data_IF_203100802520
#
_entry.id   IF_203100802520
#
_cell.length_a   1.000
_cell.length_b   1.000
_cell.length_c   1.000
_cell.angle_alpha   90.00
_cell.angle_beta   90.00
_cell.angle_gamma   90.00
#
_symmetry.space_group_name_H-M   'P 1'
#
loop_
_entity.id
_entity.type
_entity.pdbx_description
1 polymer ?
#
# COMPACT_ATOMS: atom_id res chain seq x y z
N UNK A 1 6.26 -29.96 12.81
CA UNK A 1 5.27 -29.06 11.78
C UNK A 1 4.44 -28.27 12.26
N UNK A 2 4.32 -28.01 13.14
CA UNK A 2 3.51 -26.22 14.08
C UNK A 2 4.10 -24.60 13.60
N UNK A 3 5.20 -24.72 12.76
CA UNK A 3 5.99 -23.44 12.76
C UNK A 3 6.26 -22.54 11.95
N UNK A 4 5.41 -22.99 10.79
CA UNK A 4 4.98 -21.90 10.02
C UNK A 4 3.54 -21.30 9.63
N UNK A 5 2.85 -21.56 10.43
CA UNK A 5 1.79 -20.44 10.30
C UNK A 5 1.47 -19.15 10.48
N UNK A 6 2.76 -18.10 11.09
CA UNK A 6 2.39 -17.06 11.75
C UNK A 6 3.17 -16.30 10.88
N UNK A 7 4.10 -16.26 10.26
CA UNK A 7 4.85 -15.08 9.37
C UNK A 7 4.12 -14.65 8.31
N UNK A 8 2.80 -15.28 7.80
CA UNK A 8 1.71 -14.75 7.01
C UNK A 8 1.07 -13.87 7.69
N UNK A 9 0.42 -14.42 8.58
CA UNK A 9 -0.40 -13.35 9.18
C UNK A 9 -0.30 -12.36 9.66
N UNK A 10 0.77 -12.47 10.23
CA UNK A 10 1.68 -11.00 10.70
C UNK A 10 1.59 -10.10 9.32
N UNK A 11 2.22 -10.91 8.49
CA UNK A 11 2.23 -9.32 6.93
C UNK A 11 0.96 -9.19 6.92
N UNK A 12 -0.25 -10.28 6.68
CA UNK A 12 -1.63 -9.61 6.84
C UNK A 12 -2.38 -8.67 7.77
N UNK A 13 -1.92 -8.44 8.84
CA UNK A 13 -2.70 -8.04 10.14
C UNK A 13 -2.40 -6.69 9.89
N UNK A 14 -0.45 -7.00 9.88
CA UNK A 14 -0.25 -5.70 9.45
C UNK A 14 -0.45 -4.81 8.75
N UNK A 15 -1.00 -5.00 7.48
CA UNK A 15 -1.65 -4.72 5.83
C UNK A 15 -2.95 -4.02 6.39
N UNK A 16 -3.51 -4.83 7.50
CA UNK A 16 -5.24 -4.27 8.02
C UNK A 16 -5.27 -3.55 9.35
N UNK A 17 -4.20 -3.69 10.01
CA UNK A 17 -4.16 -2.65 11.04
C UNK A 17 -2.92 -1.33 11.00
N UNK A 18 -2.57 -1.09 9.49
CA UNK A 18 -2.39 0.45 9.54
C UNK A 18 -3.00 1.04 9.08
N UNK A 19 -4.68 0.83 8.39
CA UNK A 19 -5.62 1.40 8.16
C UNK A 19 -6.60 1.39 9.48
N UNK A 20 -6.53 0.92 10.52
CA UNK A 20 -7.15 1.37 12.06
C UNK A 20 -6.30 2.23 12.61
N UNK A 21 -6.32 3.21 12.60
CA UNK A 21 -5.43 4.22 13.71
C UNK A 21 -6.44 3.85 15.33
N UNK A 22 -5.23 3.48 16.15
CA UNK A 22 -5.88 3.56 17.44
C UNK A 22 -6.96 3.94 17.91
N UNK A 23 -7.53 2.81 17.96
CA UNK A 23 -8.74 2.03 19.15
C UNK A 23 -7.89 1.87 20.52
N UNK A 24 -7.62 3.24 21.14
CA UNK A 24 -7.47 2.53 22.34
C UNK A 24 -8.85 2.85 23.38
N UNK A 25 -9.46 1.79 23.96
CA UNK A 25 -10.56 1.81 24.73
C UNK A 25 -10.58 3.10 25.80
N UNK A 26 -11.25 3.77 25.94
CA UNK A 26 -12.16 4.66 26.66
C UNK A 26 -11.69 3.97 27.88
N UNK A 27 -11.10 4.26 29.30
CA UNK A 27 -11.60 4.31 30.32
C UNK A 27 -11.46 5.36 30.82
N UNK A 28 -12.61 5.72 31.61
CA UNK A 28 -13.54 6.65 32.68
C UNK A 28 -12.83 6.64 33.80
N UNK A 29 -11.98 7.47 33.84
CA UNK A 29 -11.22 8.33 35.22
C UNK A 29 -11.92 10.25 35.31
N UNK A 30 -11.79 10.50 36.78
CA UNK A 30 -11.97 12.10 36.37
C UNK A 30 -11.66 12.73 36.36
N UNK A 31 -11.97 13.97 36.04
CA UNK A 31 -11.36 15.48 36.08
C UNK A 31 -10.87 15.93 37.26
N UNK A 32 -9.49 16.26 36.97
CA UNK A 32 -8.89 17.53 37.73
C UNK A 32 -8.86 19.02 37.15
N UNK A 33 -9.56 19.92 37.75
CA UNK A 33 -9.93 21.27 37.08
C UNK A 33 -8.58 21.84 36.82
N UNK A 34 -8.44 22.50 35.34
CA UNK A 34 -7.59 23.61 34.71
C UNK A 34 -7.36 24.86 34.95
N UNK A 35 -6.21 24.82 35.58
CA UNK A 35 -5.37 26.10 35.73
C UNK A 35 -5.61 26.95 34.09
N UNK A 36 -5.80 27.98 34.13
CA UNK A 36 -5.64 29.02 32.28
C UNK A 36 -4.43 29.71 33.18
N UNK A 37 -3.60 29.76 32.15
CA UNK A 37 -2.96 30.85 31.88
C UNK A 37 -2.72 31.22 30.59
N UNK A 38 -2.66 32.55 29.97
CA UNK A 38 -2.84 33.35 29.26
C UNK A 38 -1.77 33.77 28.52
N UNK A 39 -1.42 33.44 27.56
CA UNK A 39 -0.22 33.62 26.77
C UNK A 39 -1.05 34.61 25.79
N UNK A 40 0.20 35.80 26.00
CA UNK A 40 -0.17 37.34 25.33
C UNK A 40 0.47 37.07 23.82
N UNK A 41 -0.47 36.69 22.55
CA UNK A 41 0.08 36.72 21.23
C UNK A 41 0.56 38.04 20.79
N UNK A 42 1.85 38.39 20.59
CA UNK A 42 2.28 38.88 20.07
C UNK A 42 1.98 39.33 18.35
N UNK A 43 1.38 40.25 17.71
CA UNK A 43 0.78 39.97 16.30
C UNK A 43 2.11 40.93 15.66
N UNK A 44 3.14 39.73 15.38
CA UNK A 44 4.16 40.27 14.43
C UNK A 44 3.05 39.95 13.07
N UNK A 45 2.96 40.97 11.80
CA UNK A 45 3.37 40.98 10.85
C UNK A 45 3.93 39.79 9.80
N UNK A 46 2.73 38.88 9.88
CA UNK A 46 3.88 37.84 8.88
C UNK A 46 3.63 38.13 7.69
N UNK A 47 4.77 38.14 6.66
CA UNK A 47 4.39 37.87 5.37
C UNK A 47 4.18 36.63 4.53
N UNK A 48 2.78 36.55 4.43
CA UNK A 48 2.35 35.01 3.90
C UNK A 48 3.76 34.92 2.86
N UNK A 49 4.61 34.49 3.05
CA UNK A 49 5.27 33.42 2.25
C UNK A 49 4.39 32.32 1.73
N UNK A 50 3.59 32.39 0.71
CA UNK A 50 2.64 31.54 -0.07
C UNK A 50 3.74 30.65 -0.50
N UNK A 51 3.63 29.67 -0.37
CA UNK A 51 4.03 28.37 -0.26
C UNK A 51 3.72 27.84 -1.95
N UNK A 52 4.59 27.53 -2.50
CA UNK A 52 3.92 27.11 -4.03
C UNK A 52 3.38 25.86 -3.84
N UNK A 53 2.16 25.65 -3.68
CA UNK A 53 2.02 24.27 -3.91
C UNK A 53 2.27 23.53 -5.85
N UNK A 54 3.06 22.82 -5.40
CA UNK A 54 3.24 21.31 -6.74
C UNK A 54 2.39 20.31 -6.67
N UNK A 55 1.72 20.05 -8.01
CA UNK A 55 1.15 18.66 -7.99
C UNK A 55 1.71 17.93 -9.03
N UNK A 56 1.70 16.66 -9.14
CA UNK A 56 2.51 16.09 -10.09
C UNK A 56 1.35 14.90 -10.76
N UNK A 57 1.63 14.59 -12.22
CA UNK A 57 1.02 13.75 -12.99
C UNK A 57 1.48 12.24 -12.50
N UNK A 58 0.57 11.41 -12.09
CA UNK A 58 0.68 10.12 -11.86
C UNK A 58 1.86 8.90 -13.38
N UNK A 59 3.01 8.58 -12.73
CA UNK A 59 3.81 8.01 -13.79
C UNK A 59 3.27 7.19 -14.17
N UNK A 60 3.27 7.40 -16.02
CA UNK A 60 2.49 6.62 -17.08
C UNK A 60 2.97 5.17 -16.96
N UNK A 61 4.38 5.15 -16.90
CA UNK A 61 5.06 3.81 -17.57
C UNK A 61 5.20 3.26 -16.08
N UNK A 62 4.73 3.18 -14.53
CA UNK A 62 4.58 2.59 -13.31
C UNK A 62 3.41 2.84 -12.91
N UNK A 63 2.70 1.35 -12.71
CA UNK A 63 1.19 1.60 -12.43
C UNK A 63 1.57 0.86 -11.30
N UNK A 64 1.31 0.73 -9.74
CA UNK A 64 0.83 -0.34 -9.11
C UNK A 64 -0.62 -0.31 -9.18
N UNK A 65 -0.58 -1.65 -8.86
CA UNK A 65 -1.72 -2.46 -8.72
C UNK A 65 -2.49 -2.40 -7.69
N UNK A 66 -3.97 -1.53 -7.63
CA UNK A 66 -4.62 -1.42 -6.19
C UNK A 66 -5.59 -2.68 -6.40
N UNK A 67 -6.37 -3.13 -4.94
CA UNK A 67 -6.71 -4.03 -4.36
C UNK A 67 -8.09 -3.01 -4.23
N UNK A 68 -8.68 -2.08 -4.11
CA UNK A 68 -9.82 -1.34 -3.98
C UNK A 68 -10.05 -0.31 -5.23
N UNK A 69 -9.08 0.64 -5.26
CA UNK A 69 -9.27 1.37 -6.02
C UNK A 69 -7.91 1.76 -6.54
N UNK A 70 -8.43 2.06 -8.55
CA UNK A 70 -6.76 2.24 -8.98
C UNK A 70 -7.32 3.12 -9.93
N UNK A 71 -6.07 4.20 -10.08
CA UNK A 71 -6.05 5.19 -10.89
C UNK A 71 -6.55 5.16 -12.59
N UNK A 72 -7.07 5.61 -13.19
CA UNK A 72 -7.61 5.60 -14.79
C UNK A 72 -6.91 6.59 -15.65
N UNK A 73 -5.96 6.71 -16.24
CA UNK A 73 -5.65 7.32 -17.12
C UNK A 73 -6.40 7.58 -18.20
N UNK A 74 -7.39 6.49 -19.27
CA UNK A 74 -7.88 6.77 -20.07
C UNK A 74 -9.80 7.74 -19.31
N UNK A 75 -10.02 7.40 -18.39
CA UNK A 75 -11.31 7.94 -17.53
C UNK A 75 -11.01 9.48 -16.66
N UNK A 76 -9.20 9.89 -16.29
CA UNK A 76 -8.94 10.88 -15.14
C UNK A 76 -9.51 10.53 -13.79
N UNK A 77 -10.14 9.49 -13.65
CA UNK A 77 -10.73 9.00 -12.61
C UNK A 77 -10.34 7.93 -12.12
N UNK A 78 -11.06 7.41 -11.25
CA UNK A 78 -10.59 6.32 -10.98
C UNK A 78 -11.70 5.26 -11.40
N UNK A 79 -11.11 3.51 -11.15
CA UNK A 79 -11.67 2.27 -10.92
C UNK A 79 -11.89 1.99 -9.79
N UNK A 80 -13.00 1.44 -9.22
CA UNK A 80 -13.05 0.47 -8.28
C UNK A 80 -14.10 -0.52 -8.23
N UNK A 81 -14.05 -1.61 -6.76
CA UNK A 81 -14.79 -2.84 -7.31
C UNK A 81 -15.19 -3.13 -5.77
N UNK A 82 -15.90 -3.83 -5.32
CA UNK A 82 -16.04 -4.19 -4.26
C UNK A 82 -15.73 -5.82 -4.00
N UNK A 83 -14.46 -6.08 -3.01
CA UNK A 83 -14.18 -7.59 -2.92
C UNK A 83 -15.53 -7.81 -2.42
N UNK A 84 -15.78 -9.40 -3.07
CA UNK A 84 -16.31 -10.66 -2.66
C UNK A 84 -18.06 -10.08 -3.22
N UNK A 85 -17.93 -8.57 -3.25
CA UNK A 85 -19.79 -8.55 -3.84
C UNK A 85 -20.22 -7.87 -4.87
N UNK A 86 -18.94 -7.67 -6.06
CA UNK A 86 -19.38 -7.13 -7.05
C UNK A 86 -18.11 -7.66 -7.89
N UNK A 87 -18.30 -8.69 -8.50
CA UNK A 87 -17.30 -9.67 -9.75
C UNK A 87 -17.06 -8.18 -10.88
N UNK A 88 -17.46 -6.72 -10.77
CA UNK A 88 -17.55 -6.04 -11.75
C UNK A 88 -16.98 -4.75 -11.51
N UNK A 89 -16.26 -3.80 -12.11
CA UNK A 89 -15.14 -2.57 -12.20
C UNK A 89 -16.37 -1.91 -12.06
N UNK A 90 -16.27 -0.36 -11.48
CA UNK A 90 -17.09 0.88 -11.64
C UNK A 90 -15.64 1.72 -12.03
N UNK A 91 -16.28 2.47 -13.05
CA UNK A 91 -15.79 4.06 -13.13
C UNK A 91 -16.16 5.22 -12.13
N UNK A 92 -15.30 5.86 -11.86
CA UNK A 92 -15.69 6.66 -10.68
C UNK A 92 -15.08 8.16 -11.83
N UNK A 93 -16.18 9.45 -12.00
CA UNK A 93 -15.42 10.50 -12.67
C UNK A 93 -15.47 11.34 -11.37
N UNK A 94 -13.85 12.10 -11.36
CA UNK A 94 -14.38 13.04 -10.26
C UNK A 94 -14.58 14.58 -10.73
N UNK A 95 -14.92 14.74 -12.19
CA UNK A 95 -15.33 15.64 -12.47
C UNK A 95 -16.95 15.95 -13.19
N UNK A 96 -17.56 15.03 -13.04
CA UNK A 96 -19.47 15.30 -13.05
C UNK A 96 -19.80 14.36 -11.65
N UNK A 97 -19.00 14.01 -10.98
CA UNK A 97 -19.51 13.31 -9.47
C UNK A 97 -20.14 12.31 -9.80
N UNK A 98 -19.23 11.10 -10.34
CA UNK A 98 -20.55 10.10 -11.02
C UNK A 98 -20.05 8.79 -11.23
N UNK A 99 -20.61 7.51 -10.60
CA UNK A 99 -20.36 6.13 -10.76
C UNK A 99 -21.31 5.45 -11.75
N UNK A 100 -19.76 4.93 -12.65
CA UNK A 100 -21.24 4.52 -13.77
C UNK A 100 -20.04 3.10 -13.71
N UNK A 101 -21.03 1.86 -14.54
CA UNK A 101 -20.50 0.79 -14.71
C UNK A 101 -19.67 0.55 -16.41
N UNK A 102 -18.47 0.71 -16.86
CA UNK A 102 -18.05 0.89 -17.96
C UNK A 102 -18.40 -0.40 -19.32
N UNK A 103 -19.85 -0.73 -19.23
CA UNK A 103 -20.06 -1.90 -19.89
C UNK A 103 -20.68 -1.30 -21.47
N UNK A 104 -20.11 -1.93 -22.45
CA UNK A 104 -20.23 -1.26 -23.78
C UNK A 104 -21.54 -2.17 -24.26
N UNK A 105 -21.86 -3.11 -23.66
CA UNK A 105 -22.86 -3.68 -24.12
C UNK A 105 -24.35 -3.24 -23.90
N UNK A 106 -24.95 -2.80 -25.18
CA UNK A 106 -26.45 -3.18 -25.13
C UNK A 106 -27.35 -3.59 -24.00
N UNK A 107 -27.99 -3.47 -23.12
CA UNK A 107 -29.14 -3.83 -22.28
C UNK A 107 -28.50 -4.54 -21.69
N UNK A 108 -27.17 -4.74 -20.89
CA UNK A 108 -26.70 -5.90 -20.42
C UNK A 108 -27.31 -4.91 -18.84
N UNK A 109 -27.11 -5.84 -18.56
CA UNK A 109 -27.64 -6.18 -16.74
C UNK A 109 -26.34 -6.30 -15.92
N UNK A 110 -25.32 -6.55 -16.52
CA UNK A 110 -23.99 -6.82 -15.25
C UNK A 110 -24.34 -7.77 -14.23
N UNK A 111 -24.71 -8.67 -14.78
CA UNK A 111 -24.97 -10.04 -13.75
C UNK A 111 -24.31 -11.31 -14.32
N UNK A 112 -23.25 -10.75 -15.33
CA UNK A 112 -22.60 -12.16 -15.54
C UNK A 112 -21.33 -12.02 -16.47
N UNK A 113 -20.75 -13.10 -16.74
CA UNK A 113 -19.08 -13.09 -17.36
C UNK A 113 -19.51 -12.06 -18.87
N UNK A 114 -20.81 -12.19 -19.62
CA UNK A 114 -20.87 -11.67 -20.66
C UNK A 114 -20.60 -9.60 -20.90
N UNK A 115 -21.08 -9.42 -19.06
CA UNK A 115 -20.57 -7.84 -18.91
C UNK A 115 -19.10 -7.84 -19.48
N UNK A 116 -18.99 -6.87 -20.24
CA UNK A 116 -17.75 -6.07 -20.44
C UNK A 116 -16.80 -5.15 -19.18
N UNK A 117 -17.40 -4.95 -18.48
CA UNK A 117 -17.10 -5.01 -16.74
C UNK A 117 -16.77 -5.78 -15.71
N UNK A 118 -16.97 -7.48 -16.25
CA UNK A 118 -17.13 -8.11 -15.04
C UNK A 118 -15.97 -8.78 -15.49
N UNK A 119 -14.80 -9.06 -14.10
CA UNK A 119 -13.79 -9.64 -13.99
C UNK A 119 -13.30 -10.92 -13.25
N UNK A 120 -14.57 -11.46 -12.48
CA UNK A 120 -15.20 -12.61 -11.90
C UNK A 120 -14.19 -11.72 -10.31
N UNK A 121 -13.80 -12.69 -9.47
CA UNK A 121 -12.95 -12.16 -8.01
C UNK A 121 -11.27 -11.81 -8.31
N UNK A 122 -11.23 -10.36 -7.91
CA UNK A 122 -10.36 -9.61 -8.17
C UNK A 122 -9.47 -9.51 -7.21
N UNK A 123 -8.24 -10.42 -7.12
CA UNK A 123 -6.88 -9.89 -6.28
C UNK A 123 -5.57 -8.79 -6.27
N UNK A 124 -6.07 -8.21 -7.55
CA UNK A 124 -5.49 -6.80 -8.07
C UNK A 124 -5.49 -6.51 -9.27
N UNK A 125 -5.74 -5.38 -9.51
CA UNK A 125 -6.07 -4.59 -10.81
C UNK A 125 -4.67 -3.36 -10.71
N UNK A 126 -5.06 -2.91 -12.67
CA UNK A 126 -4.23 -1.75 -12.93
C UNK A 126 -4.47 -1.46 -14.38
N UNK A 127 -4.85 -0.33 -14.60
CA UNK A 127 -5.08 0.10 -15.85
C UNK A 127 -3.54 0.60 -16.24
N UNK A 128 -3.51 0.18 -17.71
CA UNK A 128 -1.83 0.22 -18.48
C UNK A 128 -1.55 0.44 -19.50
N UNK A 129 -1.58 1.12 -20.77
CA UNK A 129 -1.51 1.69 -22.12
C UNK A 129 -2.87 1.03 -22.31
N UNK A 130 -4.20 1.65 -21.95
CA UNK A 130 -5.25 1.72 -22.27
C UNK A 130 -5.63 0.38 -22.15
N UNK A 131 -5.69 -0.69 -21.41
CA UNK A 131 -5.85 -2.12 -20.97
C UNK A 131 -5.70 -2.56 -19.26
N UNK A 132 -6.89 -2.89 -19.23
CA UNK A 132 -7.29 -3.68 -17.77
C UNK A 132 -5.78 -4.73 -17.53
N UNK A 133 -5.14 -4.86 -16.69
CA UNK A 133 -4.72 -6.19 -16.04
C UNK A 133 -5.46 -6.51 -14.66
N UNK A 134 -5.16 -7.54 -14.66
CA UNK A 134 -5.92 -7.97 -13.55
C UNK A 134 -5.22 -9.35 -12.90
N UNK A 135 -5.36 -9.51 -11.75
CA UNK A 135 -5.49 -10.97 -11.16
C UNK A 135 -6.85 -11.48 -10.84
N UNK A 136 -7.19 -12.44 -11.00
CA UNK A 136 -8.65 -12.95 -11.10
C UNK A 136 -8.40 -14.54 -9.87
N UNK A 137 -9.23 -14.96 -9.22
CA UNK A 137 -9.41 -15.94 -8.91
C UNK A 137 -10.68 -16.87 -9.77
N UNK A 138 -10.44 -18.52 -9.84
CA UNK A 138 -11.65 -18.81 -10.03
C UNK A 138 -11.05 -20.54 -9.85
N UNK A 139 -12.41 -21.70 -10.39
CA UNK A 139 -12.16 -23.19 -9.72
C UNK A 139 -12.35 -22.88 -8.33
N UNK A 140 -13.35 -22.41 -7.53
CA UNK A 140 -13.71 -22.38 -6.20
C UNK A 140 -12.58 -21.90 -5.85
N UNK A 141 -11.96 -20.18 -6.25
CA UNK A 141 -10.98 -20.17 -5.58
C UNK A 141 -9.64 -20.77 -5.58
N UNK A 142 -9.87 -21.64 -5.66
CA UNK A 142 -8.10 -22.48 -5.66
C UNK A 142 -6.83 -22.15 -6.60
N UNK A 143 -7.83 -21.52 -7.98
CA UNK A 143 -6.83 -21.21 -9.24
C UNK A 143 -6.74 -19.56 -9.55
N UNK A 144 -5.56 -19.14 -9.73
CA UNK A 144 -5.34 -17.36 -10.32
C UNK A 144 -5.09 -17.85 -11.64
N UNK A 145 -5.55 -16.57 -12.20
CA UNK A 145 -5.10 -15.91 -13.65
C UNK A 145 -4.85 -14.76 -13.79
N UNK A 146 -3.68 -14.54 -14.71
CA UNK A 146 -3.07 -13.50 -14.76
C UNK A 146 -3.75 -12.70 -15.98
N UNK A 147 -4.84 -11.77 -16.06
CA UNK A 147 -5.69 -11.35 -17.11
C UNK A 147 -5.80 -10.40 -17.36
N UNK A 148 -5.97 -9.45 -19.26
CA UNK A 148 -6.09 -8.31 -19.87
C UNK A 148 -7.27 -8.28 -20.59
N UNK A 149 -8.07 -6.94 -20.87
CA UNK A 149 -8.93 -6.32 -21.09
C UNK A 149 -8.54 -4.97 -21.48
N UNK A 150 -8.73 -4.73 -23.10
CA UNK A 150 -9.28 -3.03 -23.48
C UNK A 150 -10.14 -2.47 -22.59
N UNK A 151 -9.86 -1.31 -21.91
CA UNK A 151 -10.38 -0.58 -21.48
C UNK A 151 -12.05 -0.24 -22.19
N UNK A 152 -11.81 0.04 -23.29
CA UNK A 152 -13.07 0.36 -24.29
C UNK A 152 -13.74 -0.91 -24.32
N UNK A 153 -13.69 -1.95 -23.79
CA UNK A 153 -14.39 -3.21 -23.63
C UNK A 153 -13.67 -4.60 -25.01
N UNK A 154 -13.93 -5.32 -24.57
CA UNK A 154 -13.42 -6.65 -25.96
C UNK A 154 -14.13 -7.96 -24.80
N UNK A 155 -13.18 -9.17 -25.52
CA UNK A 155 -12.82 -10.09 -24.63
C UNK A 155 -11.75 -10.36 -23.60
N UNK A 156 -11.90 -10.81 -22.54
CA UNK A 156 -11.06 -11.27 -21.05
C UNK A 156 -10.40 -12.38 -22.01
N UNK A 157 -9.07 -12.07 -21.83
CA UNK A 157 -7.62 -12.62 -22.35
C UNK A 157 -6.81 -12.90 -20.82
N UNK A 158 -6.65 -14.55 -21.30
CA UNK A 158 -5.62 -14.83 -19.96
C UNK A 158 -4.24 -14.92 -20.93
N UNK A 159 -3.50 -14.86 -20.01
CA UNK A 159 -2.29 -14.37 -20.32
C UNK A 159 -1.19 -15.13 -19.40
N UNK A 160 -1.62 -15.31 -18.55
CA UNK A 160 -0.97 -17.00 -17.29
C UNK A 160 -1.53 -17.42 -16.96
N UNK A 161 -1.87 -18.51 -16.16
CA UNK A 161 -2.73 -19.11 -14.78
C UNK A 161 -1.96 -19.91 -13.96
N UNK A 162 -2.10 -20.17 -12.71
CA UNK A 162 -1.62 -21.00 -12.11
C UNK A 162 -2.81 -21.85 -11.60
N UNK A 163 -2.68 -23.10 -11.34
CA UNK A 163 -3.99 -24.15 -10.90
C UNK A 163 -3.07 -25.30 -10.01
N UNK A 164 -3.65 -25.45 -9.07
CA UNK A 164 -3.45 -26.54 -8.01
C UNK A 164 -2.76 -27.79 -8.59
N UNK A 165 -1.91 -28.96 -8.13
CA UNK A 165 -1.74 -30.06 -8.59
C UNK A 165 -2.49 -30.94 -8.30
N UNK A 166 -3.33 -30.81 -7.40
CA UNK A 166 -4.18 -31.91 -6.59
C UNK A 166 -5.18 -31.16 -5.97
N UNK A 167 -6.17 -31.90 -4.88
CA UNK A 167 -7.15 -31.27 -4.07
C UNK A 167 -7.18 -30.57 -3.15
N UNK A 168 -5.45 -30.65 -2.60
CA UNK A 168 -5.34 -30.14 -0.94
C UNK A 168 -4.66 -28.67 -1.16
N UNK A 169 -3.96 -28.18 -2.39
CA UNK A 169 -3.68 -26.96 -2.83
C UNK A 169 -4.49 -25.70 -3.41
N UNK A 170 -3.95 -24.76 -3.34
CA UNK A 170 -4.36 -23.41 -3.97
C UNK A 170 -3.33 -22.70 -4.36
N UNK A 171 -3.57 -22.33 -5.40
CA UNK A 171 -3.06 -21.25 -6.15
C UNK A 171 -3.40 -20.04 -5.80
N UNK A 172 -2.38 -19.10 -5.19
CA UNK A 172 -3.28 -17.71 -5.04
C UNK A 172 -2.73 -16.80 -5.46
N UNK A 173 -2.16 -15.72 -6.49
CA UNK A 173 -1.23 -15.00 -7.02
C UNK A 173 -2.09 -13.35 -7.07
N UNK A 174 -0.78 -12.32 -6.96
CA UNK A 174 -1.63 -11.29 -6.85
C UNK A 174 -0.58 -10.30 -8.03
N UNK A 175 -1.56 -9.75 -8.20
CA UNK A 175 -0.53 -8.71 -9.17
C UNK A 175 -0.29 -7.11 -8.26
N UNK A 176 1.16 -7.34 -8.17
CA UNK A 176 2.13 -6.05 -7.62
C UNK A 176 1.69 -4.53 -8.47
N UNK A 177 2.50 -4.64 -9.73
CA UNK A 177 2.01 -3.34 -10.47
C UNK A 177 2.89 -3.54 -11.75
N UNK A 178 2.96 -2.92 -12.46
CA UNK A 178 3.33 -2.96 -13.99
C UNK A 178 3.99 -1.70 -13.77
N UNK A 179 5.58 -1.89 -14.75
CA UNK A 179 6.71 -1.10 -15.06
C UNK A 179 7.32 -1.63 -16.51
N UNK A 180 7.40 -0.45 -17.08
CA UNK A 180 7.83 -0.46 -18.78
C UNK A 180 7.63 -1.90 -19.61
N UNK A 181 6.55 -1.97 -19.19
CA UNK A 181 5.76 -3.43 -20.47
C UNK A 181 5.93 -4.60 -19.92
N UNK A 182 6.36 -4.59 -18.45
CA UNK A 182 6.08 -5.91 -17.43
C UNK A 182 5.05 -5.74 -16.69
N UNK A 183 4.73 -6.71 -16.16
CA UNK A 183 3.75 -6.85 -14.73
C UNK A 183 4.92 -7.79 -13.75
N UNK A 184 4.52 -7.57 -12.81
CA UNK A 184 5.18 -8.47 -11.49
C UNK A 184 4.23 -8.80 -10.69
N UNK A 185 4.48 -10.26 -10.73
CA UNK A 185 3.53 -11.11 -9.76
C UNK A 185 3.92 -11.31 -8.48
N UNK A 186 3.45 -11.92 -7.30
CA UNK A 186 3.52 -12.63 -6.36
C UNK A 186 2.74 -13.83 -6.83
N UNK A 187 3.43 -15.33 -7.27
CA UNK A 187 2.54 -16.53 -6.81
C UNK A 187 2.89 -17.24 -5.62
N UNK A 188 1.40 -17.41 -4.92
CA UNK A 188 1.57 -18.40 -3.98
C UNK A 188 0.97 -19.36 -4.11
N UNK A 189 1.45 -20.60 -3.68
CA UNK A 189 1.24 -21.63 -3.47
C UNK A 189 0.75 -22.50 -1.93
N UNK A 190 -0.59 -22.74 -1.70
CA UNK A 190 -0.59 -23.00 -0.82
C UNK A 190 -1.09 -24.54 -0.36
N UNK A 191 -0.69 -24.87 0.65
CA UNK A 191 -0.87 -26.60 0.78
C UNK A 191 -2.04 -27.02 1.89
N UNK A 192 -2.74 -27.34 1.79
CA UNK A 192 -4.06 -27.51 3.35
C UNK A 192 -4.09 -29.19 3.62
N UNK A 193 -3.96 -29.18 4.54
CA UNK A 193 -4.59 -30.40 5.01
C UNK A 193 -5.98 -30.55 6.18
N UNK A 194 -6.83 -31.36 6.64
CA UNK A 194 -7.89 -31.48 6.94
C UNK A 194 -7.53 -31.66 8.67
N UNK A 195 -7.73 -31.35 9.64
CA UNK A 195 -7.53 -31.47 11.18
C UNK A 195 -8.46 -32.26 11.73
N UNK A 196 -8.31 -32.82 13.12
CA UNK A 196 -8.87 -34.21 13.53
C UNK A 196 -10.19 -33.64 13.75
N UNK A 197 -10.57 -31.79 14.02
CA UNK A 197 -11.95 -31.40 14.20
C UNK A 197 -12.61 -31.00 12.90
N UNK A 198 -12.25 -31.52 11.86
CA UNK A 198 -12.63 -31.33 10.26
C UNK A 198 -12.64 -29.95 9.68
N UNK A 199 -11.31 -29.41 10.34
CA UNK A 199 -10.92 -27.84 10.04
C UNK A 199 -9.85 -28.04 8.75
N UNK A 200 -9.62 -27.09 8.05
CA UNK A 200 -9.03 -26.91 6.79
C UNK A 200 -7.65 -25.84 7.30
N UNK A 201 -6.28 -26.96 7.73
CA UNK A 201 -5.37 -26.15 8.14
C UNK A 201 -4.35 -26.13 6.90
N UNK A 202 -3.34 -24.90 7.05
CA UNK A 202 -2.46 -24.81 5.89
C UNK A 202 -0.94 -25.40 6.50
N UNK A 203 -0.61 -25.99 5.98
CA UNK A 203 0.73 -27.04 6.61
C UNK A 203 1.75 -26.66 5.66
N UNK A 204 1.77 -26.07 4.36
CA UNK A 204 2.82 -25.30 3.48
C UNK A 204 2.12 -24.19 2.79
N UNK A 205 3.47 -23.34 2.86
CA UNK A 205 3.35 -22.20 1.82
C UNK A 205 4.59 -22.06 1.23
N UNK A 206 4.58 -22.02 -0.35
CA UNK A 206 5.70 -21.62 -1.38
C UNK A 206 5.56 -20.14 -1.82
N UNK A 207 6.03 -19.16 -2.04
CA UNK A 207 6.05 -18.05 -2.76
C UNK A 207 7.03 -17.55 -3.40
N UNK A 208 6.89 -16.94 -4.59
CA UNK A 208 7.74 -16.71 -5.70
C UNK A 208 7.26 -15.23 -6.45
N UNK A 209 8.47 -14.48 -7.21
CA UNK A 209 7.96 -13.37 -7.61
C UNK A 209 8.68 -13.41 -9.18
N UNK A 210 7.50 -13.52 -9.36
CA UNK A 210 7.83 -13.05 -11.26
C UNK A 210 7.33 -11.64 -12.01
N UNK A 211 8.37 -11.70 -13.25
CA UNK A 211 7.64 -10.89 -14.30
C UNK A 211 7.15 -11.47 -15.47
N UNK A 212 6.44 -10.68 -16.16
CA UNK A 212 5.69 -11.12 -17.35
C UNK A 212 6.19 -10.47 -18.00
N UNK A 213 6.13 -10.34 -19.68
CA UNK A 213 6.74 -9.33 -20.09
C UNK A 213 5.35 -9.03 -21.14
N UNK A 214 4.58 -7.87 -20.76
CA UNK A 214 3.35 -7.64 -21.86
C UNK A 214 3.52 -8.35 -23.33
N UNK A 215 4.70 -7.57 -24.09
CA UNK A 215 4.94 -8.05 -25.89
C UNK A 215 5.18 -9.21 -25.69
N UNK A 216 6.15 -9.89 -25.28
CA UNK A 216 6.39 -11.41 -25.59
C UNK A 216 5.76 -12.21 -24.86
N UNK A 217 4.85 -12.03 -24.21
CA UNK A 217 4.42 -13.25 -23.39
C UNK A 217 5.42 -14.20 -22.22
N UNK A 218 7.22 -13.65 -22.20
CA UNK A 218 7.86 -14.43 -21.65
C UNK A 218 7.58 -14.04 -20.07
N UNK A 219 7.59 -15.19 -19.33
CA UNK A 219 7.41 -15.68 -17.67
C UNK A 219 9.10 -15.64 -17.18
N UNK A 220 9.80 -14.81 -16.19
CA UNK A 220 10.96 -14.96 -15.71
C UNK A 220 10.54 -15.08 -14.52
N UNK A 221 11.13 -16.28 -13.36
CA UNK A 221 10.96 -16.18 -12.23
C UNK A 221 12.32 -15.38 -11.22
N UNK A 222 12.25 -14.26 -10.53
CA UNK A 222 12.63 -13.82 -10.22
C UNK A 222 13.67 -13.61 -8.79
N UNK A 223 12.73 -14.87 -7.58
CA UNK A 223 12.88 -15.25 -6.64
C UNK A 223 12.11 -16.01 -6.44
N UNK A 224 13.04 -17.39 -5.45
CA UNK A 224 11.43 -17.99 -4.69
C UNK A 224 11.82 -17.81 -3.57
N UNK A 225 11.04 -18.14 -2.81
CA UNK A 225 11.20 -18.19 -0.86
C UNK A 225 12.04 -19.40 -0.52
N UNK A 226 13.07 -18.87 0.03
CA UNK A 226 14.22 -20.13 0.33
C UNK A 226 14.48 -20.64 2.29
N UNK A 227 13.36 -19.60 2.44
CA UNK A 227 12.93 -19.78 4.34
C UNK A 227 12.00 -19.33 4.89
N UNK A 228 10.66 -19.53 4.33
CA UNK A 228 9.54 -18.82 4.78
C UNK A 228 9.67 -17.60 4.84
N UNK A 229 10.33 -16.88 4.04
CA UNK A 229 10.50 -15.47 3.92
C UNK A 229 10.94 -14.87 2.65
N UNK A 230 9.78 -14.09 1.71
CA UNK A 230 9.87 -13.88 0.31
C UNK A 230 10.24 -12.21 0.75
N UNK A 231 11.02 -11.66 -0.10
CA UNK A 231 12.21 -10.43 -0.05
C UNK A 231 10.69 -9.40 -0.15
N UNK A 232 10.52 -8.58 0.51
CA UNK A 232 9.71 -7.34 0.37
C UNK A 232 10.13 -6.35 -0.77
N UNK A 233 8.87 -6.48 -1.79
CA UNK A 233 9.63 -5.61 -3.37
C UNK A 233 8.77 -4.50 -2.91
N UNK A 234 9.46 -3.27 -2.91
CA UNK A 234 9.20 -1.72 -2.69
C UNK A 234 8.52 -1.51 -4.00
N UNK A 235 8.95 -1.54 -4.59
CA UNK A 235 9.24 -0.81 -6.43
C UNK A 235 9.99 -1.54 -7.34
N UNK A 236 9.48 -1.15 -8.55
CA UNK A 236 10.54 -1.63 -10.02
C UNK A 236 10.30 -0.06 -10.52
N UNK A 237 11.33 0.25 -11.48
CA UNK A 237 11.60 1.20 -12.36
C UNK A 237 12.33 0.45 -13.74
N UNK A 238 12.07 0.22 -14.72
CA UNK A 238 12.68 -0.22 -15.60
C UNK A 238 13.38 -1.35 -15.18
N UNK A 239 14.79 -2.47 -15.51
CA UNK A 239 15.40 -2.80 -14.57
C UNK A 239 15.95 -3.18 -13.36
N UNK A 240 15.55 -1.99 -12.34
CA UNK A 240 15.71 -1.72 -11.52
C UNK A 240 14.95 -2.38 -9.93
N UNK A 241 14.73 -2.94 -9.35
CA UNK A 241 13.76 -3.28 -8.16
C UNK A 241 14.57 -3.18 -7.11
N UNK A 242 13.39 -2.44 -5.86
CA UNK A 242 14.37 -2.46 -4.38
C UNK A 242 13.48 -3.64 -3.36
N UNK A 243 13.89 -4.10 -2.88
CA UNK A 243 13.63 -4.72 -2.21
C UNK A 243 14.21 -5.16 -0.51
N UNK A 244 13.32 -5.35 0.36
CA UNK A 244 14.13 -5.42 2.12
C UNK A 244 13.85 -7.22 2.10
N UNK A 245 14.99 -7.56 2.93
CA UNK A 245 15.08 -8.52 3.31
C UNK A 245 14.86 -8.38 5.22
N UNK A 246 14.25 -9.40 6.02
CA UNK A 246 14.22 -9.21 7.47
C UNK A 246 14.77 -10.39 7.61
N UNK A 247 16.23 -10.35 8.54
CA UNK A 247 15.99 -11.70 9.10
C UNK A 247 16.33 -11.88 10.53
N UNK A 248 16.14 -12.82 11.39
CA UNK A 248 15.65 -12.79 12.78
C UNK A 248 17.13 -12.54 13.36
N UNK A 249 17.39 -12.39 14.57
CA UNK A 249 19.05 -12.55 15.04
C UNK A 249 19.27 -13.70 15.47
N UNK A 250 20.37 -14.41 15.99
CA UNK A 250 21.08 -15.08 16.09
C UNK A 250 20.59 -15.78 17.83
N UNK A 251 19.94 -16.94 18.18
CA UNK A 251 20.25 -16.67 19.48
C UNK A 251 18.50 -15.57 20.20
N UNK A 252 17.92 -15.55 18.63
CA UNK A 252 15.99 -14.83 19.40
C UNK A 252 15.34 -16.10 19.69
N UNK A 253 14.60 -15.70 20.71
CA UNK A 253 13.75 -16.83 20.72
C UNK A 253 12.16 -16.93 20.07
N UNK A 254 12.00 -18.22 20.17
CA UNK A 254 10.81 -18.10 19.04
C UNK A 254 9.40 -17.15 19.21
N UNK A 255 8.71 -16.32 18.68
CA UNK A 255 8.06 -15.69 18.75
C UNK A 255 6.82 -15.66 20.06
N UNK A 256 6.28 -17.25 19.90
CA UNK A 256 5.26 -17.58 20.32
C UNK A 256 5.72 -17.82 21.96
N UNK A 257 7.24 -18.45 22.00
CA UNK A 257 7.62 -18.51 23.27
C UNK A 257 7.83 -17.24 24.20
N UNK A 258 8.18 -16.09 22.83
CA UNK A 258 8.64 -14.85 23.82
C UNK A 258 7.11 -14.22 24.19
N UNK A 259 5.96 -13.74 22.95
CA UNK A 259 5.03 -13.21 23.19
C UNK A 259 4.02 -13.50 24.35
N UNK A 260 4.10 -15.16 24.86
CA UNK A 260 3.43 -15.64 26.12
C UNK A 260 3.68 -14.92 27.47
N UNK A 261 5.33 -14.31 27.32
CA UNK A 261 5.58 -13.93 28.20
C UNK A 261 5.72 -12.43 28.57
N UNK A 262 5.08 -11.77 28.01
CA UNK A 262 5.00 -10.62 27.75
C UNK A 262 3.55 -9.87 28.21
N UNK A 263 3.59 -8.39 28.78
CA UNK A 263 1.84 -8.00 28.99
C UNK A 263 1.35 -8.14 28.42
N UNK A 264 0.03 -8.60 27.97
CA UNK A 264 -1.17 -8.67 27.75
C UNK A 264 -0.97 -6.83 26.64
N UNK A 265 -1.40 -7.11 25.00
CA UNK A 265 -1.09 -5.82 24.63
C UNK A 265 0.22 -5.61 23.86
N UNK A 266 1.20 -6.84 24.12
CA UNK A 266 2.59 -6.89 23.09
C UNK A 266 2.04 -7.22 21.84
N UNK A 267 2.81 -6.23 21.01
CA UNK A 267 2.68 -7.06 19.46
C UNK A 267 3.78 -7.84 18.87
N UNK A 268 3.67 -8.36 17.55
CA UNK A 268 4.86 -8.70 16.67
C UNK A 268 6.02 -7.45 16.39
N UNK A 269 4.98 -6.14 16.54
CA UNK A 269 6.11 -5.19 16.07
C UNK A 269 7.27 -5.06 17.16
N UNK A 270 7.03 -5.07 18.42
CA UNK A 270 7.72 -5.01 19.96
C UNK A 270 8.64 -6.33 19.17
N UNK A 271 8.54 -7.66 19.31
CA UNK A 271 9.28 -8.53 19.07
C UNK A 271 10.62 -8.51 17.68
N UNK A 272 9.35 -7.54 16.45
CA UNK A 272 10.77 -7.66 15.49
C UNK A 272 11.38 -5.87 15.82
N UNK A 273 11.15 -5.10 16.49
CA UNK A 273 12.53 -3.96 17.18
C UNK A 273 13.73 -4.57 18.02
N UNK A 274 13.24 -5.85 18.18
CA UNK A 274 14.34 -6.50 19.21
C UNK A 274 15.07 -7.42 18.41
N UNK A 275 14.53 -8.13 17.82
CA UNK A 275 15.25 -9.22 17.24
C UNK A 275 14.94 -9.20 15.69
N UNK A 276 14.80 -8.36 14.86
CA UNK A 276 14.93 -8.49 13.71
C UNK A 276 15.94 -7.24 12.45
N UNK A 277 16.74 -7.81 12.28
CA UNK A 277 17.68 -7.04 11.37
C UNK A 277 16.82 -7.09 10.20
N UNK A 278 16.97 -6.16 9.14
CA UNK A 278 16.37 -5.48 7.70
C UNK A 278 17.35 -4.71 7.21
N UNK A 279 17.88 -5.42 6.09
CA UNK A 279 18.69 -5.18 4.88
C UNK A 279 17.49 -4.49 3.91
N UNK A 280 17.93 -3.25 2.97
CA UNK A 280 17.49 -2.63 2.33
C UNK A 280 18.49 -3.09 1.09
N UNK A 281 17.89 -3.27 -0.34
CA UNK A 281 18.78 -3.15 -1.28
C UNK A 281 18.28 -3.05 -2.94
N UNK A 282 18.94 -2.21 -4.11
CA UNK A 282 18.04 -2.38 -5.16
C UNK A 282 19.28 -3.73 -6.07
N UNK A 283 18.45 -4.80 -7.04
CA UNK A 283 18.37 -5.28 -7.44
C UNK A 283 18.23 -4.84 -8.93
N UNK A 284 19.54 -5.04 -9.94
CA UNK A 284 19.19 -4.95 -11.36
C UNK A 284 18.64 -6.57 -12.09
N UNK A 285 17.15 -6.22 -12.87
CA UNK A 285 17.14 -7.63 -13.03
C UNK A 285 17.25 -8.15 -13.86
N UNK A 286 17.74 -7.89 -14.57
CA UNK A 286 18.63 -8.21 -16.35
C UNK A 286 19.93 -8.92 -15.63
N UNK A 287 20.54 -7.92 -14.84
CA UNK A 287 22.27 -8.73 -15.10
C UNK A 287 22.24 -9.05 -13.46
N UNK A 288 21.26 -9.04 -12.18
CA UNK A 288 21.76 -10.03 -11.24
C UNK A 288 22.29 -9.09 -10.22
N UNK A 289 22.86 -7.54 -10.51
CA UNK A 289 23.97 -6.93 -9.89
C UNK A 289 23.10 -6.58 -8.51
N UNK A 290 23.47 -6.70 -7.33
CA UNK A 290 22.74 -6.12 -6.25
C UNK A 290 23.69 -4.58 -5.79
N UNK A 291 22.74 -3.60 -5.28
CA UNK A 291 23.16 -2.57 -4.59
C UNK A 291 22.74 -2.21 -2.69
N UNK A 292 23.48 -2.48 -2.02
CA UNK A 292 23.05 -2.60 -0.41
C UNK A 292 22.52 -1.03 -0.38
N UNK A 293 21.37 -0.17 -0.20
CA UNK A 293 20.80 0.81 0.27
C UNK A 293 20.86 1.03 2.02
N UNK A 294 20.67 -0.01 2.11
CA UNK A 294 20.84 -0.29 4.07
C UNK A 294 21.02 -1.54 4.31
N UNK A 295 22.28 -1.67 5.08
CA UNK A 295 23.45 -2.65 5.03
C UNK A 295 22.09 -3.21 6.40
N UNK A 296 22.62 -4.79 6.81
CA UNK A 296 21.85 -5.16 8.22
C UNK A 296 22.24 -4.55 8.95
N UNK A 297 21.54 -3.70 9.78
CA UNK A 297 21.27 -2.93 10.89
C UNK A 297 20.70 -3.60 12.03
N UNK A 298 20.99 -2.96 13.14
CA UNK A 298 20.08 -3.17 14.10
C UNK A 298 19.39 -2.16 14.13
N UNK A 299 19.28 -1.17 13.53
CA UNK A 299 18.62 0.17 13.61
C UNK A 299 17.21 -0.24 12.71
N UNK A 300 15.53 -0.26 12.88
CA UNK A 300 14.29 -0.44 12.87
C UNK A 300 14.12 0.15 11.23
N UNK A 301 14.44 -0.12 9.92
CA UNK A 301 13.91 0.01 8.86
C UNK A 301 12.22 -0.23 8.21
N UNK A 302 11.34 0.38 9.07
CA UNK A 302 9.94 0.56 8.58
C UNK A 302 9.31 0.71 7.53
N UNK A 303 8.96 -0.50 6.52
CA UNK A 303 8.38 -0.26 5.43
C UNK A 303 7.61 -1.45 5.23
N UNK A 304 6.20 -1.31 5.47
CA UNK A 304 5.42 -2.62 5.06
C UNK A 304 3.85 -2.08 4.26
N UNK A 305 4.49 -0.79 3.73
CA UNK A 305 3.07 -0.39 2.73
C UNK A 305 3.47 -0.12 2.37
N UNK A 306 2.65 -0.85 0.63
CA UNK A 306 2.81 -0.84 -0.45
C UNK A 306 2.55 0.55 -1.03
N UNK A 307 2.25 1.67 0.02
CA UNK A 307 2.70 2.89 -0.92
C UNK A 307 4.02 3.65 -0.40
N UNK A 308 5.03 2.97 -0.51
CA UNK A 308 6.47 3.23 -0.30
C UNK A 308 6.91 3.70 -1.62
N UNK A 309 6.42 3.35 -2.60
CA UNK A 309 7.09 3.96 -4.14
C UNK A 309 6.22 4.99 -4.92
N UNK A 310 6.56 5.57 -5.73
CA UNK A 310 6.07 6.44 -6.35
C UNK A 310 7.14 6.93 -7.96
N UNK A 311 6.45 6.11 -9.23
CA UNK A 311 7.48 6.40 -10.15
C UNK A 311 9.07 5.73 -10.07
N UNK A 312 9.74 6.46 -9.98
CA UNK A 312 11.17 5.86 -9.82
C UNK A 312 11.62 5.87 -8.04
N UNK A 313 11.15 6.53 -7.41
CA UNK A 313 11.44 6.76 -6.12
C UNK A 313 10.76 5.89 -5.03
N UNK A 314 11.29 5.51 -3.99
CA UNK A 314 11.40 4.66 -3.43
C UNK A 314 11.46 5.15 -2.00
N UNK A 315 10.56 5.11 -0.77
CA UNK A 315 10.60 5.90 0.33
C UNK A 315 11.23 5.05 1.72
N UNK A 316 12.17 5.05 2.37
CA UNK A 316 12.55 4.13 3.18
C UNK A 316 13.07 4.96 4.94
N UNK A 317 13.29 4.27 6.11
CA UNK A 317 13.61 5.40 7.03
C UNK A 317 14.93 4.08 7.79
N UNK A 318 15.51 4.99 8.09
CA UNK A 318 16.77 4.79 9.29
C UNK A 318 16.86 5.44 10.17
N UNK A 319 16.66 4.94 11.37
CA UNK A 319 16.32 5.25 13.09
C UNK A 319 15.22 6.45 12.61
N UNK A 320 15.31 7.37 13.08
CA UNK A 320 14.44 8.34 12.54
C UNK A 320 14.26 9.58 11.53
N UNK A 321 15.20 8.84 10.67
CA UNK A 321 15.61 9.64 9.46
C UNK A 321 14.62 8.81 8.17
N UNK A 322 14.03 9.65 7.67
CA UNK A 322 13.03 9.59 6.30
C UNK A 322 14.57 10.06 5.24
N UNK A 323 14.67 8.89 4.26
CA UNK A 323 15.12 8.84 3.03
C UNK A 323 14.33 8.53 1.75
N UNK A 324 14.82 9.17 0.27
CA UNK A 324 14.26 8.62 -0.78
C UNK A 324 15.53 8.23 -1.44
N UNK A 325 15.34 6.76 -1.85
CA UNK A 325 15.56 6.75 -3.18
C UNK A 325 15.24 6.42 -4.40
N UNK A 326 16.24 7.12 -5.34
CA UNK A 326 16.05 7.01 -6.54
C UNK A 326 16.63 5.88 -7.35
N UNK A 327 15.50 5.22 -7.76
CA UNK A 327 16.45 3.78 -8.86
C UNK A 327 16.59 4.32 -10.05
N UNK A 328 16.18 5.67 -10.59
CA UNK A 328 16.85 5.75 -11.95
C UNK A 328 18.68 6.10 -12.03
N UNK A 329 18.82 7.13 -10.69
CA UNK A 329 20.31 7.33 -10.46
C UNK A 329 20.71 6.76 -9.80
N UNK A 330 20.18 5.51 -8.76
CA UNK A 330 20.48 4.85 -7.48
C UNK A 330 21.25 5.46 -6.40
N UNK A 331 20.58 6.88 -6.28
CA UNK A 331 21.21 7.55 -5.26
C UNK A 331 20.28 7.42 -4.36
N UNK A 332 20.28 7.90 -2.86
CA UNK A 332 19.35 8.25 -1.93
C UNK A 332 19.71 9.44 -1.42
N UNK A 333 18.85 10.24 -1.21
CA UNK A 333 18.77 11.56 0.02
C UNK A 333 17.92 11.91 0.95
N UNK A 334 18.04 12.28 1.95
CA UNK A 334 17.83 12.52 3.29
C UNK A 334 16.92 13.48 3.22
N UNK A 335 15.78 13.48 3.45
CA UNK A 335 14.57 14.05 3.16
C UNK A 335 14.39 15.09 5.16
N UNK A 336 14.50 14.22 5.74
CA UNK A 336 13.85 15.19 7.32
C UNK A 336 14.22 13.82 8.18
N UNK A 337 13.86 14.40 9.58
CA UNK A 337 14.20 13.55 10.65
C UNK A 337 13.18 14.08 11.97
N UNK A 338 12.10 12.83 12.20
CA UNK A 338 11.55 12.87 12.79
C UNK A 338 11.44 13.30 14.19
N UNK A 339 10.82 14.21 14.86
CA UNK A 339 11.01 14.54 16.65
C UNK A 339 11.12 13.46 17.50
N UNK A 340 12.08 13.87 18.25
CA UNK A 340 12.74 12.19 19.45
C UNK A 340 11.10 12.24 20.11
N UNK A 341 10.51 13.30 20.22
CA UNK A 341 9.11 13.55 21.25
C UNK A 341 7.86 12.80 20.66
N UNK A 342 8.11 12.37 19.31
CA UNK A 342 6.81 11.75 19.11
C UNK A 342 6.78 10.30 19.27
N UNK A 343 5.72 9.52 19.51
CA UNK A 343 4.95 8.37 20.32
C UNK A 343 5.38 7.35 18.65
N UNK A 344 4.18 8.45 17.66
CA UNK A 344 4.06 7.57 16.70
C UNK A 344 4.21 8.06 15.40
N UNK A 345 4.57 7.79 14.36
CA UNK A 345 4.80 8.14 12.93
C UNK A 345 4.08 6.84 11.67
N UNK A 346 3.82 7.38 10.49
CA UNK A 346 3.29 6.75 9.70
C UNK A 346 3.63 7.64 8.51
N UNK A 347 4.46 7.25 7.35
CA UNK A 347 4.53 7.70 6.08
C UNK A 347 4.01 7.29 4.60
N UNK A 348 4.09 7.77 3.88
CA UNK A 348 3.23 7.36 2.03
C UNK A 348 3.74 8.03 1.38
N UNK A 349 4.16 7.49 0.28
CA UNK A 349 4.86 8.74 -1.34
C UNK A 349 3.10 8.81 -2.22
N UNK A 350 3.04 9.92 -2.48
CA UNK A 350 1.95 10.18 -3.60
C UNK A 350 2.16 11.70 -3.98
N UNK A 351 2.20 11.31 -5.12
CA UNK A 351 1.85 13.20 -5.58
C UNK A 351 3.53 13.89 -5.64
N UNK A 352 4.31 12.81 -6.03
CA UNK A 352 5.73 13.34 -5.64
C UNK A 352 6.25 13.86 -4.23
N UNK A 353 5.20 13.50 -3.66
CA UNK A 353 5.70 14.21 -1.40
C UNK A 353 5.49 12.89 -0.97
N UNK A 354 6.63 12.95 0.09
CA UNK A 354 6.25 12.09 1.47
C UNK A 354 4.81 12.48 2.11
N UNK A 355 4.13 11.95 2.49
CA UNK A 355 3.34 12.60 3.57
C UNK A 355 3.34 11.60 4.37
N UNK A 356 3.58 12.94 5.86
CA UNK A 356 4.09 11.99 6.62
C UNK A 356 2.88 12.74 8.21
N UNK A 357 2.65 12.03 8.74
CA UNK A 357 2.04 11.49 10.05
C UNK A 357 2.19 11.30 11.05
N UNK A 358 2.76 11.92 12.25
CA UNK A 358 3.22 11.90 13.40
C UNK A 358 2.74 12.83 14.77
N UNK A 359 2.81 12.17 15.52
CA UNK A 359 2.73 12.86 16.99
C UNK A 359 2.92 12.09 18.39
N UNK A 360 1.93 12.35 19.56
CA UNK A 360 1.61 12.05 20.88
C UNK A 360 0.65 11.32 20.52
N UNK A 361 0.03 10.81 21.70
CA UNK A 361 -1.46 9.80 22.29
C UNK A 361 -2.13 11.30 21.79
N UNK A 362 -2.12 12.48 22.34
CA UNK A 362 -2.91 13.83 22.14
C UNK A 362 -2.81 14.66 20.71
N UNK A 363 -1.59 14.22 20.40
CA UNK A 363 -1.34 15.80 19.14
C UNK A 363 -1.14 14.86 18.35
N UNK A 364 -1.79 15.52 16.90
CA UNK A 364 -1.30 14.56 15.30
C UNK A 364 -0.67 16.09 14.63
N UNK A 365 -0.08 15.45 13.74
CA UNK A 365 0.67 16.46 12.78
C UNK A 365 0.76 15.50 11.58
N UNK A 366 0.41 16.46 10.70
CA UNK A 366 0.94 15.82 9.33
C UNK A 366 1.50 17.02 8.38
N UNK A 367 2.29 16.30 7.77
CA UNK A 367 3.11 17.29 6.38
C UNK A 367 2.87 16.65 4.96
N UNK A 368 3.20 17.60 4.39
CA UNK A 368 3.80 16.83 2.74
C UNK A 368 4.90 17.07 2.82
N UNK A 369 5.66 16.39 2.41
CA UNK A 369 7.79 16.80 1.92
C UNK A 369 7.70 16.52 0.66
N UNK A 370 7.83 17.38 -0.50
CA UNK A 370 8.21 17.24 -1.68
C UNK A 370 9.82 16.61 -1.85
N UNK A 371 9.72 15.96 -2.75
CA UNK A 371 10.48 14.73 -2.77
C UNK A 371 11.90 15.17 -3.94
N UNK A 372 11.37 16.65 -4.71
CA UNK A 372 12.69 16.85 -5.67
C UNK A 372 13.38 17.86 -4.57
N UNK A 373 12.60 18.80 -3.81
CA UNK A 373 13.64 20.18 -3.15
C UNK A 373 13.29 19.69 -1.89
N UNK A 374 12.54 19.10 -0.87
CA UNK A 374 12.54 19.14 0.53
C UNK A 374 11.82 20.10 0.47
N UNK A 375 10.57 20.93 0.51
CA UNK A 375 9.85 21.68 0.64
C UNK A 375 8.30 21.19 1.06
N UNK A 376 8.06 21.72 2.56
CA UNK A 376 6.82 21.59 3.31
C UNK A 376 6.22 22.43 3.84
N UNK A 377 4.82 21.33 3.43
CA UNK A 377 3.40 21.99 3.46
C UNK A 377 3.09 20.90 4.67
N UNK A 378 2.62 22.11 5.89
CA UNK A 378 1.86 21.52 7.06
C UNK A 378 0.60 21.47 6.51
N UNK A 379 -0.12 20.39 6.58
CA UNK A 379 -1.36 19.93 6.63
C UNK A 379 -1.93 20.16 7.79
N UNK A 380 -3.22 20.98 8.07
CA UNK A 380 -4.36 20.63 8.92
C UNK A 380 -4.93 19.30 9.63
N UNK A 381 -4.63 19.39 10.79
CA UNK A 381 -5.19 18.00 11.72
C UNK A 381 -6.29 18.59 12.52
N UNK A 382 -7.05 20.05 12.08
CA UNK A 382 -8.78 20.40 12.94
C UNK A 382 -8.31 19.66 14.08
N UNK A 383 -7.03 19.56 15.03
CA UNK A 383 -6.58 19.72 16.09
C UNK A 383 -7.20 18.44 16.94
N UNK A 384 -7.25 17.47 15.77
CA UNK A 384 -7.59 16.49 16.39
C UNK A 384 -6.14 15.16 16.67
N UNK A 385 -6.30 14.01 17.03
CA UNK A 385 -5.26 13.19 17.11
C UNK A 385 -5.24 11.91 15.74
N UNK A 386 -6.23 12.70 15.26
CA UNK A 386 -6.16 12.06 13.72
C UNK A 386 -6.14 12.60 12.57
N UNK A 387 -5.78 12.49 11.35
CA UNK A 387 -6.03 13.33 9.98
C UNK A 387 -7.59 13.62 9.88
N UNK A 388 -7.54 15.03 9.23
CA UNK A 388 -8.95 15.77 8.94
C UNK A 388 -9.19 14.78 7.75
N UNK A 389 -8.41 14.50 7.10
CA UNK A 389 -8.17 13.39 5.51
C UNK A 389 -7.01 13.04 5.11
N UNK A 390 -7.36 11.26 4.86
CA UNK A 390 -6.32 10.11 4.59
C UNK A 390 -6.57 10.27 3.46
N UNK A 391 -5.85 10.98 2.75
CA UNK A 391 -5.28 10.33 1.14
C UNK A 391 -4.60 9.25 1.05
N UNK A 392 -6.00 8.26 0.36
CA UNK A 392 -4.90 6.72 0.64
C UNK A 392 -4.41 6.97 -1.13
N UNK A 393 -5.44 7.27 -2.55
CA UNK A 393 -5.46 7.10 -3.47
C UNK A 393 -4.87 8.33 -4.49
N UNK A 394 -4.26 8.59 -5.36
CA UNK A 394 -4.11 9.61 -6.34
C UNK A 394 -4.20 9.08 -7.71
N UNK A 395 -5.23 10.01 -8.58
CA UNK A 395 -5.59 10.35 -10.01
C UNK A 395 -5.43 11.72 -10.29
N UNK A 396 -5.43 11.74 -11.71
CA UNK A 396 -5.21 13.11 -12.17
C UNK A 396 -5.67 14.40 -11.48
N UNK A 397 -5.07 15.20 -10.80
CA UNK A 397 -5.68 16.16 -9.98
C UNK A 397 -6.80 16.05 -8.88
N UNK A 398 -6.68 14.47 -8.54
CA UNK A 398 -7.15 14.37 -7.39
C UNK A 398 -6.47 12.93 -6.24
N UNK A 399 -7.32 13.38 -4.86
CA UNK A 399 -6.86 12.41 -3.94
C UNK A 399 -8.30 11.41 -3.55
N UNK A 400 -8.42 10.51 -3.86
CA UNK A 400 -9.51 9.41 -3.15
C UNK A 400 -8.68 9.37 -1.78
N UNK A 401 -9.62 9.99 -0.55
CA UNK A 401 -9.12 8.79 0.75
C UNK A 401 -10.53 8.87 1.75
N UNK A 402 -9.98 9.59 2.92
CA UNK A 402 -11.48 8.82 4.02
C UNK A 402 -11.26 10.44 4.70
N UNK A 403 -12.26 11.03 4.38
CA UNK A 403 -12.88 12.05 5.31
C UNK A 403 -13.23 12.39 6.90
N UNK A 404 -13.28 12.70 7.86
CA UNK A 404 -13.34 12.55 9.15
C UNK A 404 -14.67 13.38 8.67
N UNK A 405 -15.79 12.57 9.61
CA UNK A 405 -17.51 13.96 9.75
C UNK A 405 -17.65 14.81 10.83
N UNK A 406 -18.48 15.55 10.96
CA UNK A 406 -19.27 16.06 12.20
C UNK A 406 -19.24 15.03 13.27
N UNK A 407 -19.35 13.87 13.37
CA UNK A 407 -19.70 12.52 14.21
C UNK A 407 -18.44 11.94 14.46
N UNK A 408 -17.53 12.45 13.90
CA UNK A 408 -15.73 11.75 14.28
C UNK A 408 -16.24 10.42 13.40
N UNK A 409 -17.02 9.46 12.65
CA UNK A 409 -16.55 8.65 11.30
C UNK A 409 -15.89 8.89 9.86
N UNK A 410 -15.62 7.95 10.08
CA UNK A 410 -14.87 8.19 8.57
C UNK A 410 -15.70 8.35 7.30
N UNK A 411 -15.57 8.72 6.40
CA UNK A 411 -16.50 9.06 5.35
C UNK A 411 -15.31 8.76 3.88
N UNK A 412 -16.05 8.00 3.15
CA UNK A 412 -14.71 7.50 1.72
C UNK A 412 -15.44 9.60 1.03
N UNK A 413 -14.19 10.27 0.61
CA UNK A 413 -14.48 11.44 0.19
C UNK A 413 -13.52 11.60 -1.30
N UNK A 414 -13.71 12.60 -2.38
CA UNK A 414 -12.30 12.94 -3.42
C UNK A 414 -12.34 14.57 -2.96
N UNK A 415 -10.91 14.66 -3.34
CA UNK A 415 -10.58 15.91 -2.90
C UNK A 415 -9.50 16.77 -4.28
N UNK A 416 -10.31 17.78 -4.66
CA UNK A 416 -8.46 18.47 -5.36
C UNK A 416 -7.00 18.05 -4.84
N UNK A 417 -6.12 17.65 -5.45
CA UNK A 417 -4.70 17.91 -5.13
C UNK A 417 -4.80 19.27 -4.67
N UNK A 418 -4.94 20.32 -5.14
CA UNK A 418 -4.95 21.70 -4.44
C UNK A 418 -5.24 22.17 -3.59
N UNK A 419 -6.38 21.66 -2.97
CA UNK A 419 -7.66 22.08 -1.77
C UNK A 419 -6.79 20.93 -0.78
N UNK A 420 -6.40 20.18 -1.16
CA UNK A 420 -5.74 19.24 -0.67
C UNK A 420 -4.77 19.68 0.77
N UNK A 421 -3.52 20.00 -0.16
CA UNK A 421 -2.59 20.74 0.16
C UNK A 421 -2.91 22.51 0.57
N UNK A 422 -4.07 22.93 0.20
CA UNK A 422 -4.33 24.03 1.36
C UNK A 422 -5.14 23.67 2.44
N UNK A 423 -4.78 22.22 2.79
CA UNK A 423 -6.20 22.11 3.75
C UNK A 423 -7.64 22.56 3.93
N UNK A 424 -7.92 22.77 2.50
CA UNK A 424 -9.13 23.37 1.83
C UNK A 424 -10.16 21.52 2.51
N UNK A 425 -10.76 20.53 2.95
CA UNK A 425 -11.14 19.53 3.03
C UNK A 425 -12.56 20.11 3.72
N UNK A 426 -13.06 21.33 3.31
CA UNK A 426 -14.87 21.13 3.18
C UNK A 426 -15.20 21.10 2.05
N UNK A 427 -13.98 21.43 0.85
CA UNK A 427 -14.23 20.75 -0.88
C UNK A 427 -14.08 19.68 -0.63
N UNK A 428 -14.51 18.86 0.08
CA UNK A 428 -13.97 17.51 -0.46
C UNK A 428 -15.43 16.80 -0.62
N UNK A 429 -15.93 16.32 -1.96
CA UNK A 429 -16.85 15.60 -2.29
C UNK A 429 -17.19 13.90 -2.16
N UNK A 430 -18.62 13.46 -2.09
CA UNK A 430 -18.46 12.24 -2.29
C UNK A 430 -18.90 11.73 -3.86
#
# INVERSE_FOLDING_TARGET
MKRRFFAFSVCLAVLLASFTGCYSAQKNGPSAPASSQTVQSDSGSATENSVEIRTYDIPEENVQAGTRYVPSPTTGGFWTWTLFIQNYIQAYDPVTKSTYIPCYQTGCEHSDAFCSAYFGEISGLAEYRGNFYAMIYYNDDTASAFVTRPVSGGPLQILASWEPENENEECRCSLYGLSFGKAYLIVAKETYTMTEDGQQACVGQEYSRWSFDLETGEMVELMTDTDGILPYMYGVWEDIAVYQTVKTVEGAPEFEEWIMQQPEGTTSYQYGLQYYKYRVYSKNLKTGEEKTIVDESENFVWTADPHMSWGQYVVYQVDRSVYVYDMETQTSKKLFTHDPGWDFYNYMIQDGHVMVIGGTEDTCRAWAVDIADGSVIELDTRGGNVVAFGANYECNGYFAGLKRNSSGDFEQCYISKEDYYRSNYDAAFR
#
